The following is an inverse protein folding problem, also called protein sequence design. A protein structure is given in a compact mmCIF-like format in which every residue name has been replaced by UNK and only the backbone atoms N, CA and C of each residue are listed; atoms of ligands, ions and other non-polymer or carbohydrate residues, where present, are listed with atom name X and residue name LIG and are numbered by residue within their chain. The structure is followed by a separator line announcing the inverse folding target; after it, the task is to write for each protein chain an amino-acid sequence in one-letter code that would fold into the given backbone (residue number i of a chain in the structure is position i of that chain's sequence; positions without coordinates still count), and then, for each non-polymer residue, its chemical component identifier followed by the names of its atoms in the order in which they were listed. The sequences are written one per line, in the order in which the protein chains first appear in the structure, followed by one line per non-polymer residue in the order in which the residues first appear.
data_IF_547856837839
#
_entry.id   IF_547856837839
#
_cell.length_a   1.000
_cell.length_b   1.000
_cell.length_c   1.000
_cell.angle_alpha   90.00
_cell.angle_beta   90.00
_cell.angle_gamma   90.00
#
_symmetry.space_group_name_H-M   'P 1'
#
loop_
_entity.id
_entity.type
_entity.pdbx_description
1 polymer ?
#
# COMPACT_ATOMS: atom_id res chain seq x y z
N UNK A 1 8.13 -10.27 0.18
CA UNK A 1 7.26 -10.80 -0.39
C UNK A 1 7.24 -12.16 -1.12
N UNK A 2 6.20 -13.46 -0.51
CA UNK A 2 5.52 -13.25 0.74
C UNK A 2 5.75 -13.40 1.89
N UNK A 3 4.71 -13.25 2.44
CA UNK A 3 5.14 -13.19 4.20
C UNK A 3 4.61 -14.35 5.04
N UNK A 4 5.30 -16.03 5.72
CA UNK A 4 4.81 -16.55 6.18
C UNK A 4 4.41 -16.13 7.85
N UNK A 5 3.35 -16.77 8.61
CA UNK A 5 2.78 -16.56 10.15
C UNK A 5 4.39 -17.10 10.53
N UNK A 6 4.95 -16.80 11.87
CA UNK A 6 5.80 -17.13 13.03
C UNK A 6 6.22 -18.74 12.75
N UNK A 7 4.84 -19.42 12.77
CA UNK A 7 4.87 -20.97 12.79
C UNK A 7 4.78 -21.19 11.15
N UNK A 8 5.21 -20.98 10.51
CA UNK A 8 5.19 -21.31 8.73
C UNK A 8 4.57 -21.99 8.63
N UNK A 9 3.13 -21.76 8.73
CA UNK A 9 1.93 -22.69 7.89
C UNK A 9 0.72 -21.44 7.15
N UNK A 10 1.21 -21.70 5.94
CA UNK A 10 0.29 -21.39 5.08
C UNK A 10 1.27 -19.72 4.95
N UNK A 11 0.24 -18.62 3.87
CA UNK A 11 1.12 -17.13 3.89
C UNK A 11 0.17 -16.30 4.42
N UNK A 12 0.52 -15.27 4.65
CA UNK A 12 -0.64 -14.34 5.22
C UNK A 12 -0.26 -13.24 3.87
N UNK A 13 0.40 -12.85 3.05
CA UNK A 13 1.02 -12.03 1.93
C UNK A 13 1.06 -12.87 0.57
N UNK A 14 1.00 -12.11 -0.54
CA UNK A 14 1.03 -12.52 -1.87
C UNK A 14 1.59 -12.00 -2.63
N UNK A 15 2.62 -12.85 -3.62
CA UNK A 15 3.08 -11.96 -5.11
C UNK A 15 1.95 -11.29 -5.94
N UNK A 16 1.67 -9.95 -6.45
CA UNK A 16 1.45 -9.46 -7.11
C UNK A 16 0.85 -10.51 -8.37
N UNK A 17 -0.44 -10.49 -8.82
CA UNK A 17 -0.97 -11.21 -10.01
C UNK A 17 -0.49 -10.17 -11.15
N UNK A 18 -0.35 -10.93 -12.29
CA UNK A 18 0.40 -10.53 -13.59
C UNK A 18 -0.63 -9.35 -14.61
N UNK A 19 -1.87 -9.27 -14.01
CA UNK A 19 -2.69 -8.43 -14.14
C UNK A 19 -2.88 -7.02 -13.22
N UNK A 20 -1.81 -6.93 -12.31
CA UNK A 20 -1.97 -6.14 -11.15
C UNK A 20 -0.62 -5.88 -10.13
N UNK A 21 0.51 -5.78 -11.18
CA UNK A 21 1.59 -5.86 -10.68
C UNK A 21 2.53 -5.26 -9.91
N UNK A 22 1.71 -4.09 -9.54
CA UNK A 22 2.03 -3.34 -8.44
C UNK A 22 0.96 -3.48 -6.57
N UNK A 23 -0.01 -4.69 -7.26
CA UNK A 23 0.17 -5.29 -5.72
C UNK A 23 0.69 -6.34 -4.81
N UNK A 24 1.75 -6.09 -4.83
CA UNK A 24 2.59 -7.00 -3.87
C UNK A 24 2.36 -6.81 -2.26
N UNK A 25 2.00 -7.51 -1.53
CA UNK A 25 2.73 -7.61 -0.10
C UNK A 25 1.94 -6.40 0.43
N UNK A 26 2.61 -5.97 1.05
CA UNK A 26 2.12 -4.35 1.70
C UNK A 26 2.65 -3.47 1.42
N UNK A 27 2.39 -2.27 0.91
CA UNK A 27 2.72 -1.39 0.14
C UNK A 27 1.73 -0.04 0.36
N UNK A 28 2.52 0.89 0.05
CA UNK A 28 2.11 2.45 0.25
C UNK A 28 1.74 3.04 -0.91
N UNK A 29 1.36 4.16 -1.41
CA UNK A 29 1.28 5.06 -2.40
C UNK A 29 0.15 6.06 -2.35
N UNK A 30 0.09 7.27 -3.13
CA UNK A 30 -0.96 8.15 -3.67
C UNK A 30 -1.07 8.03 -5.29
N UNK A 31 -2.37 8.14 -5.41
CA UNK A 31 -2.99 8.13 -6.92
C UNK A 31 -3.39 9.48 -7.29
N UNK A 32 -3.36 10.86 -6.67
CA UNK A 32 -3.53 11.88 -7.37
C UNK A 32 -3.09 12.63 -7.29
N UNK A 33 -1.38 12.97 -7.70
CA UNK A 33 -0.83 14.10 -7.40
C UNK A 33 -0.65 14.78 -8.02
N UNK A 34 -0.73 16.29 -8.00
CA UNK A 34 -0.62 17.36 -8.94
C UNK A 34 -1.40 17.48 -10.04
N UNK A 35 -3.05 16.87 -10.45
CA UNK A 35 -3.63 16.88 -10.70
C UNK A 35 -4.35 18.22 -11.22
N UNK A 36 -4.70 18.48 -12.36
CA UNK A 36 -5.12 20.07 -12.59
C UNK A 36 -6.59 20.09 -12.54
N UNK A 37 -7.40 18.68 -12.80
CA UNK A 37 -8.70 18.41 -13.06
C UNK A 37 -9.13 17.88 -11.92
N UNK A 38 -10.14 18.51 -10.59
CA UNK A 38 -10.34 17.85 -9.72
C UNK A 38 -12.03 17.68 -9.51
N UNK A 39 -12.37 17.17 -10.62
CA UNK A 39 -13.77 16.36 -11.24
C UNK A 39 -13.68 14.90 -10.27
N UNK A 40 -14.19 14.36 -10.09
CA UNK A 40 -14.04 12.81 -9.76
C UNK A 40 -14.78 11.77 -10.51
N UNK A 41 -16.01 11.75 -10.97
CA UNK A 41 -16.67 10.31 -11.21
C UNK A 41 -15.64 10.17 -13.22
N UNK A 42 -15.79 11.10 -13.44
CA UNK A 42 -15.05 11.12 -15.32
C UNK A 42 -14.16 11.08 -15.10
N UNK A 43 -13.22 10.82 -14.20
CA UNK A 43 -11.73 10.18 -14.12
C UNK A 43 -11.25 8.88 -14.02
N UNK A 44 -12.19 8.05 -13.35
CA UNK A 44 -11.71 7.03 -13.21
C UNK A 44 -11.85 5.90 -14.23
N UNK A 45 -12.55 5.82 -15.49
CA UNK A 45 -12.08 5.43 -17.16
C UNK A 45 -10.97 6.11 -17.39
N UNK A 46 -10.63 7.46 -17.37
CA UNK A 46 -9.51 8.11 -17.58
C UNK A 46 -8.12 7.75 -16.82
N UNK A 47 -8.13 6.93 -15.70
CA UNK A 47 -7.39 6.58 -15.18
C UNK A 47 -6.23 5.76 -15.45
N UNK A 48 -6.36 4.42 -15.84
CA UNK A 48 -5.74 3.63 -16.20
C UNK A 48 -5.43 3.29 -17.86
N UNK A 49 -6.08 4.49 -18.51
CA UNK A 49 -5.42 4.31 -19.66
C UNK A 49 -4.59 5.96 -20.24
N UNK A 50 -4.59 6.82 -18.92
CA UNK A 50 -3.31 8.09 -18.92
C UNK A 50 -1.88 7.29 -19.42
N UNK A 51 -1.45 7.85 -20.53
CA UNK A 51 -0.40 7.60 -21.40
C UNK A 51 0.29 9.02 -21.74
N UNK A 52 0.04 9.66 -21.92
CA UNK A 52 0.82 11.00 -22.14
C UNK A 52 1.06 11.82 -21.24
N UNK A 53 1.46 12.93 -21.38
CA UNK A 53 2.14 13.78 -20.29
C UNK A 53 1.29 14.84 -19.79
N UNK A 54 0.07 15.02 -20.98
CA UNK A 54 -1.07 16.05 -20.81
C UNK A 54 -2.22 15.47 -20.08
N UNK A 55 -2.29 13.73 -20.59
CA UNK A 55 -3.27 13.31 -19.30
C UNK A 55 -2.94 13.11 -18.23
N UNK A 56 -1.74 12.85 -17.63
CA UNK A 56 -0.95 13.13 -16.44
C UNK A 56 -0.75 14.14 -15.73
N UNK A 57 -0.93 15.73 -16.61
CA UNK A 57 -0.94 16.43 -15.85
C UNK A 57 -2.35 17.10 -15.90
N UNK A 58 -3.33 16.58 -16.28
CA UNK A 58 -4.80 16.96 -16.51
C UNK A 58 -5.44 16.15 -14.99
N UNK A 59 -4.91 14.78 -14.56
CA UNK A 59 -5.34 13.80 -13.34
C UNK A 59 -4.77 13.60 -12.35
N UNK A 60 -3.49 14.09 -12.87
CA UNK A 60 -2.29 13.96 -11.68
C UNK A 60 -1.17 12.49 -11.87
N UNK A 61 -0.38 12.07 -11.52
CA UNK A 61 0.76 11.26 -10.90
C UNK A 61 0.00 10.14 -10.14
N UNK A 62 0.15 9.54 -10.86
CA UNK A 62 -0.44 8.37 -9.81
C UNK A 62 0.77 7.08 -9.41
N UNK A 63 1.04 7.13 -8.12
CA UNK A 63 2.68 6.89 -7.23
C UNK A 63 2.03 5.24 -6.79
N UNK A 64 0.71 5.07 -6.68
CA UNK A 64 0.01 3.58 -5.93
C UNK A 64 -0.04 2.48 -6.90
N UNK A 65 0.17 2.52 -8.35
CA UNK A 65 -0.44 1.73 -9.91
C UNK A 65 0.74 1.81 -10.48
N UNK A 66 1.80 2.47 -10.05
CA UNK A 66 3.40 2.67 -10.74
C UNK A 66 4.05 2.88 -10.13
N UNK A 67 5.16 1.36 -9.94
CA UNK A 67 5.45 1.19 -8.95
C UNK A 67 7.13 1.29 -9.77
N UNK A 68 7.48 1.63 -11.15
CA UNK A 68 8.51 1.96 -11.76
C UNK A 68 9.40 2.90 -11.45
N UNK A 69 11.02 3.07 -12.16
CA UNK A 69 11.89 4.27 -12.11
C UNK A 69 11.15 5.58 -12.18
N UNK A 70 10.36 5.08 -13.34
CA UNK A 70 9.81 7.09 -13.56
C UNK A 70 9.01 7.30 -12.31
N UNK A 71 8.74 6.91 -11.43
CA UNK A 71 7.85 7.78 -10.84
C UNK A 71 8.94 7.54 -9.51
N UNK A 72 9.32 6.79 -9.27
CA UNK A 72 10.15 6.16 -7.53
C UNK A 72 11.43 6.46 -7.96
N UNK A 73 12.35 7.02 -7.35
CA UNK A 73 13.65 7.06 -7.15
C UNK A 73 14.25 6.43 -5.81
N UNK A 74 14.92 5.42 -5.48
CA UNK A 74 15.24 5.04 -4.09
C UNK A 74 16.73 5.93 -4.04
N UNK A 75 16.40 6.39 -2.56
CA UNK A 75 17.76 7.23 -2.18
C UNK A 75 18.70 6.54 -1.68
N UNK A 76 18.03 5.28 0.04
CA UNK A 76 18.78 4.63 0.47
C UNK A 76 17.79 3.65 1.21
N UNK A 77 18.35 2.36 1.47
CA UNK A 77 17.61 1.55 2.41
C UNK A 77 18.89 1.02 3.66
N UNK A 78 18.38 1.42 4.96
CA UNK A 78 18.95 1.52 6.03
C UNK A 78 18.72 0.18 7.22
N UNK A 79 19.61 -0.47 8.13
CA UNK A 79 19.17 -1.16 8.79
C UNK A 79 19.31 -0.26 9.96
N UNK A 80 18.57 0.19 10.69
CA UNK A 80 18.04 0.86 11.86
C UNK A 80 18.93 -0.34 12.95
N UNK A 81 17.69 -0.46 13.71
CA UNK A 81 18.30 -1.92 14.80
C UNK A 81 17.96 -3.08 14.13
N UNK A 82 18.54 -3.85 14.51
CA UNK A 82 18.12 -5.61 14.71
C UNK A 82 18.85 -6.03 16.28
N UNK A 83 17.51 -6.14 17.13
CA UNK A 83 17.93 -7.05 18.79
C UNK A 83 16.49 -7.69 18.91
N UNK A 84 17.26 -8.73 19.18
CA UNK A 84 16.47 -9.92 19.91
C UNK A 84 15.48 -10.33 18.38
N UNK A 85 14.07 -10.27 18.35
CA UNK A 85 12.91 -10.44 17.79
C UNK A 85 12.42 -9.44 17.14
N UNK A 86 12.79 -8.33 17.28
CA UNK A 86 12.72 -7.22 16.52
C UNK A 86 13.83 -6.80 15.39
N UNK A 87 13.20 -5.83 14.14
CA UNK A 87 13.91 -5.05 13.17
C UNK A 87 13.83 -4.03 13.08
N UNK A 88 14.03 -2.86 12.55
CA UNK A 88 14.05 -1.73 12.15
C UNK A 88 14.68 -1.72 10.81
N UNK A 89 14.23 -0.71 10.12
CA UNK A 89 14.86 -0.52 8.94
C UNK A 89 13.99 0.96 8.09
N UNK A 90 14.92 1.66 7.21
CA UNK A 90 14.53 2.94 6.83
C UNK A 90 14.35 2.93 5.50
N UNK A 91 13.75 3.59 4.82
CA UNK A 91 13.66 3.80 3.42
C UNK A 91 13.76 4.73 2.94
N UNK A 92 14.59 5.38 2.17
CA UNK A 92 14.01 7.06 1.49
C UNK A 92 14.31 6.91 0.24
N UNK A 93 12.72 7.57 -0.61
CA UNK A 93 12.81 7.72 -2.19
C UNK A 93 12.20 9.41 -2.15
N UNK A 94 12.37 9.58 -3.32
CA UNK A 94 11.63 10.63 -4.26
C UNK A 94 10.66 9.92 -5.13
N UNK A 95 9.93 10.80 -4.86
CA UNK A 95 8.69 10.83 -6.00
C UNK A 95 9.22 11.14 -6.83
N UNK A 96 8.74 11.42 -8.07
CA UNK A 96 9.30 11.83 -9.65
C UNK A 96 7.90 12.30 -9.93
N UNK A 97 8.33 13.54 -10.34
CA UNK A 97 7.34 14.56 -10.94
C UNK A 97 7.35 13.84 -13.35
N UNK A 98 6.78 14.61 -13.76
CA UNK A 98 7.00 13.84 -15.35
C UNK A 98 7.94 14.17 -15.81
N UNK A 99 8.57 15.00 -15.35
CA UNK A 99 10.49 14.94 -16.16
C UNK A 99 10.87 14.17 -15.44
N UNK A 100 10.56 13.58 -14.38
CA UNK A 100 12.05 13.09 -13.61
C UNK A 100 12.72 13.71 -12.45
N UNK A 101 12.39 15.13 -11.87
CA UNK A 101 12.61 15.54 -10.87
C UNK A 101 11.84 15.51 -9.51
N UNK A 102 12.70 15.66 -8.48
CA UNK A 102 11.83 15.31 -7.13
C UNK A 102 10.80 16.10 -6.49
N UNK A 103 10.05 15.72 -6.81
CA UNK A 103 8.42 16.33 -6.35
C UNK A 103 8.48 16.50 -4.69
N UNK A 104 8.63 15.12 -3.81
CA UNK A 104 8.72 14.88 -2.17
C UNK A 104 9.50 13.76 -2.15
N UNK A 105 9.82 14.10 -1.47
CA UNK A 105 10.65 12.94 -0.55
C UNK A 105 9.96 12.53 0.50
N UNK A 106 10.19 10.87 0.39
CA UNK A 106 9.19 10.11 1.13
C UNK A 106 10.54 9.34 2.29
N UNK A 107 9.99 9.51 3.26
CA UNK A 107 11.10 8.40 4.43
C UNK A 107 9.97 7.36 4.74
N UNK A 108 9.88 6.48 5.06
CA UNK A 108 9.52 4.86 5.85
C UNK A 108 10.31 4.36 6.52
N UNK A 109 9.63 4.71 7.57
CA UNK A 109 10.65 3.74 9.12
C UNK A 109 9.88 2.44 9.23
N UNK A 110 9.94 1.11 9.17
CA UNK A 110 9.22 0.06 9.06
C UNK A 110 9.76 -0.67 10.57
N UNK A 111 9.46 -0.93 11.40
CA UNK A 111 9.74 -2.01 12.55
C UNK A 111 8.56 -3.07 12.34
N UNK A 112 9.15 -4.35 12.52
CA UNK A 112 8.74 -5.60 12.71
C UNK A 112 9.04 -6.33 13.87
N UNK A 113 8.21 -6.85 14.51
CA UNK A 113 8.94 -7.31 16.08
C UNK A 113 7.78 -8.86 15.90
N UNK A 114 7.98 -9.87 16.08
CA UNK A 114 7.65 -11.23 16.06
C UNK A 114 7.29 -11.55 17.76
N UNK A 115 6.11 -11.67 18.32
CA UNK A 115 4.91 -11.39 19.40
C UNK A 115 4.21 -12.86 19.35
N UNK A 116 4.97 -13.82 20.02
CA UNK A 116 4.23 -15.22 20.32
C UNK A 116 4.42 -15.77 18.85
N UNK A 117 2.85 -15.48 18.49
CA UNK A 117 2.36 -16.54 17.35
C UNK A 117 1.74 -15.89 16.13
N UNK A 118 2.31 -14.45 16.42
CA UNK A 118 1.85 -12.86 15.10
C UNK A 118 3.02 -11.87 15.42
N UNK A 119 2.73 -11.14 13.65
CA UNK A 119 4.28 -9.69 13.81
C UNK A 119 3.18 -9.05 14.45
N UNK A 120 4.13 -8.12 14.97
CA UNK A 120 3.78 -6.59 14.48
C UNK A 120 4.68 -5.74 13.87
N UNK A 121 3.94 -5.03 12.81
CA UNK A 121 4.80 -4.81 11.86
C UNK A 121 4.18 -2.89 12.17
N UNK A 122 5.27 -2.00 12.52
CA UNK A 122 4.53 -0.89 12.12
C UNK A 122 5.18 0.19 11.08
N UNK A 123 4.56 1.01 10.84
CA UNK A 123 5.14 1.85 9.62
C UNK A 123 5.07 3.22 10.32
N UNK A 124 6.06 4.33 10.19
CA UNK A 124 6.34 5.68 10.02
C UNK A 124 6.49 6.48 9.11
N UNK A 125 5.45 7.21 8.84
CA UNK A 125 5.91 7.59 7.10
C UNK A 125 6.14 8.92 7.51
N UNK A 126 6.95 9.52 6.90
CA UNK A 126 7.26 11.14 6.37
C UNK A 126 7.52 11.72 5.47
N UNK A 127 6.30 12.64 4.30
CA UNK A 127 6.54 13.06 3.32
C UNK A 127 7.10 14.55 3.67
N UNK A 128 8.07 15.16 2.68
CA UNK A 128 8.51 16.05 2.91
C UNK A 128 8.40 16.81 1.36
N UNK A 129 7.46 17.49 1.06
CA UNK A 129 7.54 18.45 0.09
C UNK A 129 8.74 19.53 -0.66
N UNK A 130 9.10 19.00 -1.73
CA UNK A 130 10.39 19.83 -2.68
C UNK A 130 9.94 20.87 -3.11
N UNK A 131 8.76 20.74 -3.80
CA UNK A 131 7.81 21.18 -4.71
C UNK A 131 6.31 21.18 -4.21
N UNK A 132 5.32 22.22 -4.70
CA UNK A 132 4.20 22.11 -4.56
C UNK A 132 3.30 20.88 -4.61
N UNK A 133 3.26 20.32 -3.06
CA UNK A 133 2.33 18.55 -3.79
C UNK A 133 0.53 19.32 -3.28
N UNK A 134 -0.11 18.89 -4.34
CA UNK A 134 -1.83 19.00 -4.12
C UNK A 134 -2.06 17.38 -4.17
N UNK A 135 -2.92 16.80 -2.78
CA UNK A 135 -3.22 15.19 -3.24
C UNK A 135 -4.57 15.12 -3.22
N UNK A 136 -5.10 15.12 -4.84
CA UNK A 136 -6.65 15.16 -5.01
C UNK A 136 -6.88 13.37 -4.13
N UNK A 137 -8.65 14.09 -3.96
CA UNK A 137 -9.35 12.83 -3.61
C UNK A 137 -9.54 12.01 -4.61
N UNK A 138 -9.35 10.21 -4.26
CA UNK A 138 -9.58 9.46 -5.16
C UNK A 138 -10.37 7.89 -4.10
N UNK A 139 -10.61 7.19 -4.68
CA UNK A 139 -11.22 6.18 -4.12
C UNK A 139 -9.90 5.14 -3.45
N UNK A 140 -9.08 5.24 -4.70
CA UNK A 140 -7.27 4.34 -4.68
C UNK A 140 -6.60 5.19 -3.98
N UNK A 141 -5.26 3.92 -3.31
CA UNK A 141 -4.26 4.45 -2.78
C UNK A 141 -4.14 4.30 -1.15
N UNK A 142 -2.85 4.97 -0.50
CA UNK A 142 -2.69 5.01 0.83
C UNK A 142 -1.69 3.78 0.94
N UNK A 143 -2.09 3.06 2.29
CA UNK A 143 -1.49 1.75 2.58
C UNK A 143 -2.76 0.38 2.39
N UNK A 144 -1.92 -0.68 1.33
CA UNK A 144 -2.62 -1.78 0.82
C UNK A 144 -2.08 -3.14 0.92
N UNK A 145 -2.45 -3.80 1.31
CA UNK A 145 -2.36 -5.17 2.09
C UNK A 145 -3.11 -6.33 1.40
N UNK A 146 -1.84 -7.10 0.15
CA UNK A 146 -2.13 -7.79 -0.60
C UNK A 146 -2.12 -9.55 0.10
N UNK A 147 -3.41 -9.62 0.13
CA UNK A 147 -3.37 -11.63 0.94
C UNK A 147 -3.82 -12.18 -0.17
N UNK A 148 -3.68 -13.76 0.18
CA UNK A 148 -3.61 -14.72 -0.90
C UNK A 148 -4.99 -15.41 -1.19
N UNK A 149 -6.31 -14.55 -1.44
CA UNK A 149 -7.48 -14.50 -1.36
C UNK A 149 -8.05 -15.25 -2.55
N UNK A 150 -8.58 -15.89 -2.64
CA UNK A 150 -9.50 -16.53 -3.62
C UNK A 150 -10.84 -17.28 -3.43
N UNK A 151 -11.63 -16.95 -4.91
CA UNK A 151 -13.23 -17.45 -4.52
C UNK A 151 -13.39 -18.97 -3.48
N UNK A 152 -14.07 -18.75 -2.80
CA UNK A 152 -14.42 -20.09 -2.28
C UNK A 152 -13.42 -20.05 -0.77
N UNK A 153 -12.71 -18.91 -0.49
CA UNK A 153 -11.58 -18.99 0.66
C UNK A 153 -12.94 -18.82 2.18
N UNK A 154 -12.36 -19.13 3.06
CA UNK A 154 -13.70 -18.24 4.49
C UNK A 154 -13.03 -16.88 4.72
N UNK A 155 -13.55 -15.75 4.83
CA UNK A 155 -12.95 -14.89 5.36
C UNK A 155 -13.98 -13.99 6.10
N UNK A 156 -13.44 -13.07 6.52
CA UNK A 156 -14.19 -12.06 7.55
C UNK A 156 -13.51 -10.34 7.36
N UNK A 157 -14.25 -9.70 7.15
CA UNK A 157 -13.80 -8.18 7.77
C UNK A 157 -14.77 -7.75 8.76
N UNK A 158 -14.14 -7.16 9.53
CA UNK A 158 -14.95 -6.41 11.19
C UNK A 158 -13.96 -4.78 10.82
N UNK A 159 -14.71 -3.72 11.07
CA UNK A 159 -14.51 -2.24 11.34
C UNK A 159 -14.96 -1.61 12.67
N UNK A 160 -14.19 -0.89 13.61
CA UNK A 160 -14.31 -0.06 14.74
C UNK A 160 -15.85 -0.06 14.95
N UNK A 161 -16.60 -0.05 14.33
CA UNK A 161 -18.25 0.18 14.52
C UNK A 161 -18.91 -1.27 14.12
N UNK A 162 -18.24 -2.28 14.32
CA UNK A 162 -18.68 -3.71 14.25
C UNK A 162 -19.80 -3.85 12.84
N UNK A 163 -19.26 -3.42 11.69
CA UNK A 163 -19.17 -3.39 10.83
C UNK A 163 -19.19 -4.55 10.09
N UNK A 164 -19.38 -5.26 9.21
CA UNK A 164 -18.85 -6.38 8.38
C UNK A 164 -19.06 -6.43 6.94
N UNK A 165 -17.40 -7.02 6.65
CA UNK A 165 -17.78 -7.39 5.04
C UNK A 165 -18.42 -6.39 3.96
N UNK A 166 -19.30 -6.34 3.76
CA UNK A 166 -19.45 -5.50 2.16
C UNK A 166 -19.95 -4.17 2.93
N UNK A 167 -20.81 -4.22 4.27
CA UNK A 167 -21.11 -2.72 4.99
C UNK A 167 -19.72 -2.38 5.86
N UNK A 168 -18.52 -3.03 5.58
CA UNK A 168 -17.37 -2.20 6.47
C UNK A 168 -16.50 -1.49 5.11
N UNK A 169 -16.94 -1.77 3.76
CA UNK A 169 -15.91 -1.49 2.59
C UNK A 169 -16.46 0.33 2.35
N UNK A 170 -15.69 1.24 2.18
CA UNK A 170 -15.69 2.31 1.60
C UNK A 170 -16.03 3.12 3.36
N UNK A 171 -16.06 2.76 4.36
CA UNK A 171 -16.42 3.21 5.74
C UNK A 171 -14.85 3.21 6.32
N UNK A 172 -14.65 4.64 6.37
CA UNK A 172 -13.95 5.54 7.95
C UNK A 172 -13.84 4.63 8.96
N UNK A 173 -12.42 4.42 9.39
CA UNK A 173 -12.60 3.10 10.57
C UNK A 173 -10.64 3.03 11.40
N UNK A 174 -11.51 3.65 12.83
CA UNK A 174 -10.03 3.84 13.53
C UNK A 174 -9.23 2.36 13.15
N UNK A 175 -9.66 1.20 13.38
CA UNK A 175 -9.29 0.02 12.97
C UNK A 175 -10.06 -0.83 12.26
N UNK A 176 -9.24 -1.58 11.47
CA UNK A 176 -10.11 -2.75 11.09
C UNK A 176 -9.80 -4.23 10.98
N UNK A 177 -9.98 -5.42 11.05
CA UNK A 177 -10.10 -6.63 11.49
C UNK A 177 -10.39 -7.40 10.38
N UNK A 178 -9.01 -8.44 9.53
CA UNK A 178 -9.43 -9.00 8.48
C UNK A 178 -8.87 -10.56 8.92
N UNK A 179 -9.85 -11.59 8.92
CA UNK A 179 -9.54 -13.10 9.36
C UNK A 179 -9.41 -13.08 8.06
N UNK A 180 -9.33 -14.20 7.80
CA UNK A 180 -8.64 -15.11 6.14
C UNK A 180 -8.30 -16.62 6.39
N UNK A 181 -8.82 -17.88 5.94
CA UNK A 181 -8.66 -18.74 5.59
C UNK A 181 -7.27 -18.99 5.27
N UNK A 182 -6.48 -19.68 5.68
CA UNK A 182 -5.18 -20.11 5.32
C UNK A 182 -4.57 -21.25 5.14
N UNK A 183 -4.15 -21.53 3.89
CA UNK A 183 -3.37 -23.23 3.87
C UNK A 183 -2.99 -23.57 4.81
N UNK A 184 -3.36 -25.09 5.03
CA UNK A 184 -3.07 -25.63 6.38
C UNK A 184 -3.22 -25.25 8.02
N UNK A 185 -4.51 -24.08 7.83
CA UNK A 185 -4.95 -23.94 9.05
C UNK A 185 -6.51 -24.30 9.46
N UNK A 186 -7.09 -24.79 10.50
CA UNK A 186 -8.09 -24.82 10.69
C UNK A 186 -8.53 -23.61 11.29
N UNK A 187 -8.36 -22.84 11.58
CA UNK A 187 -8.67 -21.03 12.01
C UNK A 187 -8.45 -20.33 11.32
N UNK A 188 -8.82 -19.35 11.30
CA UNK A 188 -8.41 -17.82 10.29
C UNK A 188 -7.39 -17.07 10.71
N UNK A 189 -6.29 -16.68 10.05
CA UNK A 189 -5.56 -16.03 10.22
C UNK A 189 -5.93 -14.52 10.25
N UNK A 190 -5.35 -13.83 11.34
CA UNK A 190 -5.56 -12.13 11.09
C UNK A 190 -4.71 -11.21 11.37
#
# INVERSE_FOLDING_TARGET
HPIAPPDGKGLLTENSPEHHAHQTGLYWGFTRVNGRAMGLDSLMEFFYESKTKEQIAIKGRDYFHNPGEDYWKRVSFDVIDSVGEKVSWQTVYFMLDENGEPLMKETQVWSAQVLEEQYLLELEWTGEAIEEVVIGEMKYGGMFLRMPWKEGINGEVVNFSRQKNEKAEGQQSLWMDVGMQVEGRDDLAH
#
